data_IF_780071682740
#
_entry.id   IF_780071682740
#
_cell.length_a   1.000
_cell.length_b   1.000
_cell.length_c   1.000
_cell.angle_alpha   90.00
_cell.angle_beta   90.00
_cell.angle_gamma   90.00
#
_symmetry.space_group_name_H-M   'P 1'
#
loop_
_entity.id
_entity.type
_entity.pdbx_description
1 polymer ?
#
# COMPACT_ATOMS: atom_id res chain seq x y z
N UNK A 1 -19.27 -10.06 -58.32
CA UNK A 1 -18.42 -10.49 -57.46
C UNK A 1 -17.27 -9.72 -57.26
N UNK A 2 -16.48 -9.00 -58.21
CA UNK A 2 -15.42 -8.10 -58.31
C UNK A 2 -15.89 -7.06 -57.85
N UNK A 3 -16.91 -6.37 -57.16
CA UNK A 3 -17.52 -4.99 -56.53
C UNK A 3 -17.60 -5.25 -55.60
N UNK A 4 -18.05 -6.27 -54.90
CA UNK A 4 -18.20 -6.99 -53.20
C UNK A 4 -16.96 -6.67 -52.50
N UNK A 5 -15.95 -7.78 -53.76
CA UNK A 5 -14.73 -7.76 -53.48
C UNK A 5 -14.36 -6.25 -52.73
N UNK A 6 -14.23 -5.57 -53.62
CA UNK A 6 -13.76 -4.23 -53.45
C UNK A 6 -14.31 -3.47 -52.17
N UNK A 7 -15.83 -3.42 -51.91
CA UNK A 7 -16.06 -3.03 -50.83
C UNK A 7 -15.99 -3.37 -49.47
N UNK A 8 -15.52 -5.26 -49.26
CA UNK A 8 -14.86 -5.51 -48.67
C UNK A 8 -13.82 -5.30 -47.98
N UNK A 9 -12.82 -5.09 -49.50
CA UNK A 9 -11.37 -4.44 -49.32
C UNK A 9 -11.25 -3.18 -48.18
N UNK A 10 -12.20 -2.39 -48.99
CA UNK A 10 -12.30 -0.61 -48.28
C UNK A 10 -12.61 -0.78 -47.20
N UNK A 11 -13.99 -1.52 -46.54
CA UNK A 11 -14.19 -1.51 -45.09
C UNK A 11 -13.15 -2.22 -44.25
N UNK A 12 -12.54 -2.97 -44.47
CA UNK A 12 -11.15 -3.77 -43.71
C UNK A 12 -10.17 -2.65 -43.93
N UNK A 13 -9.91 -1.92 -44.96
CA UNK A 13 -8.81 -0.70 -44.71
C UNK A 13 -9.49 0.43 -43.90
N UNK A 14 -10.60 0.49 -44.13
CA UNK A 14 -10.96 1.71 -43.02
C UNK A 14 -11.25 1.08 -41.69
N UNK A 15 -11.31 -0.01 -41.28
CA UNK A 15 -11.22 -0.54 -40.01
C UNK A 15 -9.96 -0.40 -39.50
N UNK A 16 -8.88 -0.79 -40.00
CA UNK A 16 -7.51 -1.19 -39.71
C UNK A 16 -7.27 0.66 -39.67
N UNK A 17 -7.50 1.35 -40.69
CA UNK A 17 -7.16 2.86 -40.19
C UNK A 17 -7.64 3.35 -39.20
N UNK A 18 -9.33 3.47 -38.96
CA UNK A 18 -9.83 3.33 -37.40
C UNK A 18 -8.86 2.94 -36.10
N UNK A 19 -8.57 1.61 -36.41
CA UNK A 19 -7.64 1.09 -35.31
C UNK A 19 -6.21 1.42 -34.91
N UNK A 20 -5.57 2.02 -36.22
CA UNK A 20 -4.39 2.78 -36.33
C UNK A 20 -4.44 3.99 -35.90
N UNK A 21 -5.48 4.64 -35.31
CA UNK A 21 -6.00 5.96 -35.68
C UNK A 21 -6.01 5.87 -33.73
N UNK A 22 -6.78 5.50 -33.19
CA UNK A 22 -7.25 4.90 -31.77
C UNK A 22 -6.26 3.99 -31.22
N UNK A 23 -5.10 3.27 -31.55
CA UNK A 23 -4.08 3.28 -31.32
C UNK A 23 -2.70 4.02 -30.70
N UNK A 24 -2.81 4.96 -31.72
CA UNK A 24 -2.43 6.10 -31.82
C UNK A 24 -2.65 7.23 -30.88
N UNK A 25 -3.55 7.14 -30.70
CA UNK A 25 -4.13 8.34 -29.35
C UNK A 25 -4.16 7.92 -28.20
N UNK A 26 -4.35 6.59 -27.92
CA UNK A 26 -4.46 5.94 -26.66
C UNK A 26 -2.83 6.08 -26.25
N UNK A 27 -1.72 5.48 -27.14
CA UNK A 27 -0.59 5.80 -26.94
C UNK A 27 -0.10 7.43 -26.59
N UNK A 28 -0.92 8.23 -27.14
CA UNK A 28 -0.87 9.81 -26.82
C UNK A 28 -1.04 9.68 -25.70
N UNK A 29 -2.50 9.21 -25.14
CA UNK A 29 -2.85 9.45 -24.26
C UNK A 29 -1.59 8.99 -22.84
N UNK A 30 -1.14 7.92 -22.74
CA UNK A 30 -0.22 7.34 -21.67
C UNK A 30 0.83 8.34 -21.27
N UNK A 31 1.59 9.47 -22.44
CA UNK A 31 1.71 10.36 -21.66
C UNK A 31 1.68 11.60 -21.26
N UNK A 32 0.26 11.53 -20.64
CA UNK A 32 0.04 12.99 -20.47
C UNK A 32 0.74 12.39 -18.32
N UNK A 33 1.07 14.00 -18.10
CA UNK A 33 2.00 13.65 -16.47
C UNK A 33 0.80 14.24 -15.80
N UNK A 34 0.78 13.93 -14.72
CA UNK A 34 -0.43 14.40 -13.84
C UNK A 34 0.16 15.52 -13.27
N UNK A 35 -0.74 16.98 -13.07
CA UNK A 35 -0.57 18.05 -13.03
C UNK A 35 0.44 18.63 -11.57
N UNK A 36 -0.25 17.27 -10.39
CA UNK A 36 0.58 17.43 -9.02
C UNK A 36 1.41 17.05 -9.28
N UNK A 37 2.26 15.58 -10.33
CA UNK A 37 3.12 15.14 -10.18
C UNK A 37 4.66 15.84 -10.77
N UNK A 38 3.88 17.10 -11.69
CA UNK A 38 4.61 17.88 -12.21
C UNK A 38 5.27 19.36 -11.27
N UNK A 39 4.15 19.45 -9.91
CA UNK A 39 4.69 20.24 -9.23
C UNK A 39 5.25 20.05 -8.03
N UNK A 40 5.45 18.55 -7.87
CA UNK A 40 6.37 17.98 -6.80
C UNK A 40 7.86 17.56 -7.22
N UNK A 41 7.46 17.28 -8.45
CA UNK A 41 8.93 17.60 -9.22
C UNK A 41 9.79 18.96 -9.23
N UNK A 42 9.31 19.87 -8.94
CA UNK A 42 10.17 21.27 -8.43
C UNK A 42 11.16 21.36 -7.41
N UNK A 43 11.21 20.44 -6.64
CA UNK A 43 11.86 20.74 -5.12
C UNK A 43 13.36 20.89 -5.55
N UNK A 44 13.81 21.81 -4.91
CA UNK A 44 15.51 21.95 -5.21
C UNK A 44 16.55 20.74 -3.99
N UNK A 45 17.61 20.48 -4.56
CA UNK A 45 18.55 20.03 -4.08
C UNK A 45 18.43 20.27 -2.34
N UNK A 46 18.93 21.33 -1.81
CA UNK A 46 19.17 21.47 -0.39
C UNK A 46 17.56 21.83 0.08
N UNK A 47 16.41 21.50 -0.63
CA UNK A 47 15.12 21.32 0.30
C UNK A 47 14.74 19.85 0.16
N UNK A 48 15.65 19.35 -0.43
CA UNK A 48 15.40 17.88 -0.66
C UNK A 48 16.34 17.10 0.39
N UNK A 49 17.41 17.51 1.12
CA UNK A 49 18.29 16.60 2.07
C UNK A 49 17.49 16.98 3.49
N UNK A 50 17.16 18.35 3.51
CA UNK A 50 16.61 19.09 4.65
C UNK A 50 15.34 18.32 5.29
N UNK A 51 14.62 18.30 3.96
CA UNK A 51 13.34 17.50 4.07
C UNK A 51 13.51 16.15 4.16
N UNK A 52 14.31 15.29 3.77
CA UNK A 52 14.50 13.88 4.09
C UNK A 52 14.75 13.83 5.04
N UNK A 53 16.05 14.37 6.36
CA UNK A 53 16.75 14.74 7.15
C UNK A 53 15.04 14.89 8.24
N UNK A 54 14.40 15.80 8.25
CA UNK A 54 13.09 16.12 8.83
C UNK A 54 12.35 15.27 9.10
N UNK A 55 12.04 14.54 7.88
CA UNK A 55 11.62 12.93 7.80
C UNK A 55 11.62 11.87 9.05
N UNK A 56 13.20 12.32 8.87
CA UNK A 56 13.70 10.73 9.31
C UNK A 56 13.62 11.19 10.91
N UNK A 57 13.70 12.41 11.37
CA UNK A 57 13.64 12.90 12.87
C UNK A 57 12.68 12.86 13.03
N UNK A 58 11.21 13.20 12.76
CA UNK A 58 9.89 13.32 12.77
C UNK A 58 9.35 11.55 13.20
N UNK A 59 9.88 10.93 12.50
CA UNK A 59 9.55 9.46 12.68
C UNK A 59 10.49 8.56 13.81
N UNK A 60 11.52 8.81 14.05
CA UNK A 60 12.38 8.95 15.33
C UNK A 60 11.76 9.40 16.43
N UNK A 61 11.12 10.84 16.64
CA UNK A 61 10.54 11.19 17.42
C UNK A 61 9.17 10.30 17.99
N UNK A 62 8.54 10.42 16.95
CA UNK A 62 7.20 9.49 16.82
C UNK A 62 7.67 7.98 17.40
N UNK A 63 8.79 7.15 17.44
CA UNK A 63 8.99 5.92 17.72
C UNK A 63 9.45 6.17 19.07
N UNK A 64 10.11 7.62 19.61
CA UNK A 64 10.45 7.58 20.75
C UNK A 64 9.44 7.91 21.67
N UNK A 65 8.48 8.64 21.58
CA UNK A 65 7.13 8.98 21.95
C UNK A 65 6.31 7.67 22.50
N UNK A 66 6.07 6.97 20.95
CA UNK A 66 5.11 5.70 20.98
C UNK A 66 5.99 4.33 21.55
N UNK A 67 6.89 4.72 21.97
CA UNK A 67 7.51 3.86 23.21
C UNK A 67 7.68 4.36 24.86
N UNK A 68 6.61 5.36 25.34
CA UNK A 68 6.74 5.17 26.48
C UNK A 68 5.02 5.01 26.56
N UNK A 69 4.19 5.32 27.59
CA UNK A 69 3.16 4.89 27.75
C UNK A 69 2.68 6.28 27.61
N UNK A 70 0.97 6.34 27.37
CA UNK A 70 0.71 7.75 27.18
C UNK A 70 -0.14 7.83 25.69
N UNK A 71 -0.95 9.33 25.07
CA UNK A 71 -0.90 9.73 24.02
C UNK A 71 0.17 10.16 23.48
N UNK A 72 0.43 9.91 22.31
CA UNK A 72 1.23 10.71 21.33
C UNK A 72 0.79 11.22 19.90
N UNK A 73 1.38 12.05 19.50
CA UNK A 73 0.72 13.12 18.11
C UNK A 73 2.07 13.17 17.21
N UNK A 74 1.80 12.79 15.58
CA UNK A 74 2.86 13.01 15.00
C UNK A 74 2.24 13.73 13.79
N UNK A 75 2.87 14.79 13.09
CA UNK A 75 2.98 15.20 11.67
C UNK A 75 4.21 15.02 10.92
N UNK A 76 3.44 15.02 9.64
CA UNK A 76 4.22 14.34 8.29
C UNK A 76 3.51 15.34 7.22
N UNK A 77 4.81 16.18 6.88
CA UNK A 77 4.41 17.36 5.79
C UNK A 77 4.23 16.55 4.33
N UNK A 78 4.27 16.75 3.47
CA UNK A 78 3.97 16.29 1.87
C UNK A 78 5.36 16.46 1.70
N UNK A 79 5.87 17.56 1.46
CA UNK A 79 7.61 18.30 1.12
C UNK A 79 8.17 17.24 1.98
N UNK A 80 8.58 16.80 2.78
CA UNK A 80 9.13 16.11 4.11
C UNK A 80 9.38 14.58 3.32
N UNK A 81 7.81 13.91 3.17
CA UNK A 81 8.10 12.69 2.16
C UNK A 81 8.37 12.64 1.26
N UNK A 82 8.04 13.50 -0.32
CA UNK A 82 8.39 13.62 -1.24
C UNK A 82 10.30 13.81 -0.77
N UNK A 83 10.98 14.71 -0.40
CA UNK A 83 12.39 14.71 0.05
C UNK A 83 12.99 13.40 0.26
N UNK A 84 11.66 12.49 1.30
CA UNK A 84 12.74 11.52 1.57
C UNK A 84 12.23 10.35 0.33
N UNK A 85 11.21 10.42 -0.14
CA UNK A 85 11.08 9.34 -1.32
C UNK A 85 11.90 9.55 -2.65
N UNK A 86 12.28 11.18 -3.06
CA UNK A 86 13.83 11.24 -3.83
C UNK A 86 14.92 10.89 -3.03
N UNK A 87 15.06 10.89 -1.94
CA UNK A 87 16.83 10.52 -1.29
C UNK A 87 17.33 9.57 -1.03
N UNK A 88 15.89 8.96 -0.47
CA UNK A 88 16.45 7.42 1.00
C UNK A 88 15.86 6.39 -0.32
N UNK A 89 14.04 6.30 -0.85
CA UNK A 89 13.83 5.38 -1.53
C UNK A 89 14.88 4.75 -2.08
N UNK A 90 15.41 5.25 -3.38
CA UNK A 90 16.50 4.61 -4.88
C UNK A 90 17.28 3.93 -3.69
N UNK A 91 17.89 4.69 -2.52
CA UNK A 91 19.33 3.46 -1.63
C UNK A 91 18.60 2.33 -1.01
N UNK A 92 16.74 2.63 -0.53
CA UNK A 92 16.84 1.56 0.48
C UNK A 92 16.22 -0.25 -0.55
N UNK A 93 15.29 0.74 -1.32
CA UNK A 93 14.99 -0.56 -2.32
C UNK A 93 15.08 -0.16 -3.88
N UNK A 94 16.24 -0.67 -3.96
CA UNK A 94 17.05 -0.83 -5.34
C UNK A 94 16.28 -1.48 -6.23
N UNK A 95 15.16 -2.90 -5.75
CA UNK A 95 14.46 -3.61 -6.56
C UNK A 95 13.23 -2.85 -7.34
N UNK A 96 12.92 -1.76 -6.43
CA UNK A 96 11.64 -0.94 -7.19
C UNK A 96 12.71 -0.27 -8.38
N UNK A 97 13.76 0.07 -8.69
CA UNK A 97 14.32 0.87 -9.91
C UNK A 97 14.55 -0.49 -11.03
N UNK A 98 14.98 -1.42 -10.62
CA UNK A 98 14.94 -2.28 -11.28
C UNK A 98 13.50 -2.93 -12.04
N UNK A 99 12.60 -2.89 -11.71
CA UNK A 99 10.86 -2.98 -12.11
C UNK A 99 10.86 -1.68 -13.09
N UNK A 100 11.47 -0.85 -13.37
CA UNK A 100 11.31 0.16 -13.99
C UNK A 100 10.49 1.30 -13.18
N UNK A 101 10.11 1.34 -12.22
CA UNK A 101 9.67 2.64 -11.42
C UNK A 101 11.01 3.61 -11.13
N UNK A 102 10.91 4.86 -11.04
CA UNK A 102 11.22 5.90 -10.64
C UNK A 102 10.59 7.37 -10.28
N UNK A 103 11.43 7.99 -9.90
CA UNK A 103 10.89 9.34 -9.29
C UNK A 103 9.22 8.79 -8.46
N UNK A 104 9.20 8.85 -7.38
CA UNK A 104 7.41 8.26 -6.96
C UNK A 104 7.53 9.69 -5.79
N UNK A 105 6.37 10.00 -6.13
CA UNK A 105 5.76 11.42 -5.87
C UNK A 105 4.61 10.79 -4.93
N UNK A 106 4.47 12.31 -4.06
CA UNK A 106 2.74 11.98 -3.47
C UNK A 106 2.49 13.40 -2.90
N UNK A 107 1.34 13.80 -3.67
CA UNK A 107 0.56 14.75 -2.65
C UNK A 107 -1.04 14.37 -1.91
N UNK A 108 -0.79 15.17 -0.77
CA UNK A 108 -1.60 14.76 0.04
C UNK A 108 -2.58 16.25 0.26
N UNK A 109 -3.71 15.26 -0.22
CA UNK A 109 -4.90 16.43 -0.49
C UNK A 109 -5.87 16.02 1.26
N UNK A 110 -6.86 17.15 0.97
CA UNK A 110 -7.87 16.82 1.64
C UNK A 110 -8.50 15.67 1.33
N UNK A 111 -9.04 14.60 2.78
CA UNK A 111 -9.41 13.52 2.70
C UNK A 111 -8.37 12.19 1.91
N UNK A 112 -7.78 12.56 0.80
CA UNK A 112 -7.19 11.50 0.40
C UNK A 112 -5.79 12.09 -0.06
N UNK A 113 -4.73 11.11 -0.82
CA UNK A 113 -3.43 10.58 -0.89
C UNK A 113 -3.06 10.77 -2.69
N UNK A 114 -2.66 11.40 -3.87
CA UNK A 114 -2.52 11.28 -4.59
C UNK A 114 -0.96 10.52 -4.91
N UNK A 115 -0.79 9.23 -5.35
CA UNK A 115 0.68 8.82 -5.43
C UNK A 115 1.10 9.01 -6.78
N UNK A 116 1.83 8.91 -7.60
CA UNK A 116 2.67 8.90 -8.90
C UNK A 116 4.19 8.17 -8.62
N UNK A 117 4.78 7.31 -9.62
CA UNK A 117 6.09 7.05 -10.42
C UNK A 117 6.11 7.37 -11.80
N UNK A 118 7.30 7.46 -12.01
CA UNK A 118 7.66 7.32 -13.48
C UNK A 118 7.83 5.81 -13.85
N UNK A 119 7.36 5.04 -14.70
CA UNK A 119 7.15 3.91 -15.05
C UNK A 119 8.06 4.28 -16.61
N UNK A 120 9.43 3.31 -16.76
CA UNK A 120 10.02 3.53 -18.07
C UNK A 120 10.88 1.56 -18.14
N UNK A 121 10.20 1.31 -19.22
CA UNK A 121 10.33 0.25 -20.00
C UNK A 121 10.80 0.29 -21.65
N UNK A 122 11.39 -1.01 -22.63
CA UNK A 122 11.93 -0.67 -23.81
C UNK A 122 10.32 0.08 -24.45
N UNK A 123 9.58 -0.27 -24.24
CA UNK A 123 8.25 0.05 -25.40
C UNK A 123 7.22 1.23 -24.61
N UNK A 124 7.36 1.62 -23.45
CA UNK A 124 6.73 2.47 -22.46
C UNK A 124 7.11 3.70 -21.42
N UNK A 125 7.28 4.73 -21.47
CA UNK A 125 7.36 5.51 -20.95
C UNK A 125 6.23 6.19 -20.56
N UNK A 126 5.65 6.12 -18.81
CA UNK A 126 4.36 6.75 -18.31
C UNK A 126 4.61 7.19 -17.44
N UNK A 127 3.93 8.09 -16.72
CA UNK A 127 3.35 7.97 -15.35
C UNK A 127 1.82 7.56 -14.81
N UNK A 128 2.60 6.63 -13.95
CA UNK A 128 1.53 5.81 -13.49
C UNK A 128 1.04 6.45 -11.86
N UNK A 129 -0.36 6.85 -11.80
CA UNK A 129 -0.92 7.16 -10.90
C UNK A 129 -1.85 6.85 -10.35
N UNK A 130 -2.01 6.81 -9.01
CA UNK A 130 -3.88 6.62 -8.22
C UNK A 130 -3.93 7.46 -7.01
N UNK A 131 -4.90 6.87 -6.64
CA UNK A 131 -5.76 7.99 -5.71
C UNK A 131 -5.83 6.36 -4.87
N UNK A 132 -5.07 7.07 -3.13
CA UNK A 132 -5.68 6.29 -2.07
C UNK A 132 -6.35 6.82 -1.10
N UNK A 133 -7.29 6.19 -0.36
CA UNK A 133 -8.28 6.82 0.65
C UNK A 133 -7.86 5.43 1.89
N UNK A 134 -7.00 6.66 2.59
CA UNK A 134 -6.57 5.64 3.89
C UNK A 134 -7.94 6.42 5.32
N UNK A 135 -8.22 4.91 6.04
CA UNK A 135 -9.05 4.83 7.03
C UNK A 135 -8.86 3.89 8.12
N UNK A 136 -9.20 4.24 9.20
CA UNK A 136 -9.31 3.32 10.61
C UNK A 136 -9.97 2.00 10.29
N UNK A 137 -10.31 1.19 10.61
CA UNK A 137 -11.80 0.51 10.65
C UNK A 137 -11.83 0.24 12.46
N UNK A 138 -12.54 -0.35 12.67
CA UNK A 138 -12.60 -0.64 13.93
C UNK A 138 -12.11 -1.86 14.50
N UNK A 139 -11.03 -1.99 14.02
CA UNK A 139 -10.21 -3.45 14.40
C UNK A 139 -8.82 -2.56 14.66
N UNK A 140 -8.33 -2.81 15.78
CA UNK A 140 -7.28 -1.67 16.35
C UNK A 140 -6.17 -1.72 15.16
N UNK A 141 -5.43 -0.72 14.67
CA UNK A 141 -4.61 -0.78 13.82
C UNK A 141 -4.71 -1.48 12.30
N UNK A 142 -5.83 -1.65 12.13
CA UNK A 142 -6.08 -1.85 11.00
C UNK A 142 -6.47 -0.94 9.78
N UNK A 143 -6.00 -0.71 9.02
CA UNK A 143 -5.90 0.24 8.11
C UNK A 143 -6.86 -0.33 7.09
N UNK A 144 -7.85 0.73 6.47
CA UNK A 144 -8.34 0.18 5.16
C UNK A 144 -7.62 1.29 3.98
N UNK A 145 -7.05 1.06 2.95
CA UNK A 145 -6.65 1.25 2.23
C UNK A 145 -7.43 1.40 0.70
N UNK A 146 -8.47 2.41 -0.05
CA UNK A 146 -8.96 2.47 -0.61
C UNK A 146 -8.12 2.43 -1.81
N UNK A 147 -8.07 1.96 -3.16
CA UNK A 147 -7.50 2.41 -4.08
C UNK A 147 -8.63 2.84 -4.69
N UNK A 148 -8.04 4.18 -5.62
CA UNK A 148 -8.89 4.60 -6.80
C UNK A 148 -8.00 5.15 -8.08
N UNK A 149 -8.77 4.74 -9.06
CA UNK A 149 -8.26 5.77 -10.55
C UNK A 149 -6.65 5.70 -10.82
N UNK A 150 -6.56 4.02 -10.56
CA UNK A 150 -4.85 4.28 -11.16
C UNK A 150 -5.25 4.61 -12.80
N UNK A 151 -3.78 5.08 -12.86
CA UNK A 151 -3.88 5.21 -14.56
C UNK A 151 -2.53 5.18 -14.76
N UNK A 152 -2.42 4.73 -16.01
CA UNK A 152 -1.24 5.24 -16.82
C UNK A 152 -1.15 6.10 -17.51
N UNK A 153 -0.56 7.94 -17.70
CA UNK A 153 -0.99 8.87 -18.37
C UNK A 153 -2.27 9.44 -17.85
N UNK A 154 -3.35 9.75 -18.91
CA UNK A 154 -4.22 9.82 -18.94
C UNK A 154 -5.29 8.71 -18.97
N UNK A 155 -4.77 7.05 -19.33
CA UNK A 155 -5.49 6.24 -19.77
C UNK A 155 -5.56 4.91 -17.98
N UNK A 156 -7.10 5.24 -17.89
CA UNK A 156 -7.67 4.14 -16.40
C UNK A 156 -6.85 3.03 -16.58
N UNK A 157 -6.77 1.86 -15.30
CA UNK A 157 -6.19 0.60 -15.63
C UNK A 157 -6.84 0.27 -14.54
N UNK A 158 -7.12 -1.48 -15.13
CA UNK A 158 -7.70 -2.04 -13.88
C UNK A 158 -7.34 -2.74 -12.72
N UNK A 159 -7.44 -2.41 -12.11
CA UNK A 159 -5.78 -2.49 -10.87
C UNK A 159 -6.29 -3.89 -10.02
N UNK A 160 -7.21 -5.24 -10.37
CA UNK A 160 -7.10 -6.31 -10.76
C UNK A 160 -6.02 -6.88 -10.49
N UNK A 161 -5.43 -6.35 -11.65
CA UNK A 161 -3.84 -6.70 -12.57
C UNK A 161 -2.94 -6.63 -11.74
N UNK A 162 -3.14 -6.00 -11.05
CA UNK A 162 -1.93 -5.23 -9.81
C UNK A 162 -1.77 -5.99 -8.72
N UNK A 163 -3.02 -6.32 -8.34
CA UNK A 163 -3.12 -6.66 -6.84
C UNK A 163 -2.52 -7.66 -6.56
N UNK A 164 -2.25 -8.95 -7.13
CA UNK A 164 -1.14 -9.94 -6.75
C UNK A 164 0.51 -9.23 -6.29
N UNK A 165 1.14 -8.63 -7.63
CA UNK A 165 1.87 -7.72 -7.65
C UNK A 165 2.28 -6.84 -6.20
N UNK A 166 1.06 -6.13 -6.17
CA UNK A 166 1.11 -4.89 -4.58
C UNK A 166 1.12 -6.36 -3.41
N UNK A 167 0.46 -7.34 -3.37
CA UNK A 167 1.16 -8.13 -2.37
C UNK A 167 2.32 -8.47 -2.43
N UNK A 168 2.73 -9.34 -3.14
CA UNK A 168 3.86 -9.75 -2.94
C UNK A 168 5.07 -8.88 -3.07
N UNK A 169 5.01 -7.92 -3.54
CA UNK A 169 6.37 -6.54 -2.32
C UNK A 169 5.95 -6.20 -1.40
N UNK A 170 4.74 -5.51 -0.88
CA UNK A 170 4.67 -5.24 0.24
C UNK A 170 4.63 -6.42 1.15
N UNK A 171 4.50 -8.09 1.13
CA UNK A 171 4.95 -9.03 2.01
C UNK A 171 6.98 -9.03 1.93
N UNK A 172 7.19 -8.56 0.95
CA UNK A 172 8.93 -8.41 1.07
C UNK A 172 9.30 -7.29 1.65
N UNK A 173 8.21 -6.23 2.10
CA UNK A 173 8.77 -5.16 2.78
C UNK A 173 7.60 -5.26 4.34
N UNK A 174 7.48 -6.68 4.33
CA UNK A 174 7.11 -6.94 5.64
C UNK A 174 5.80 -6.52 6.44
N UNK A 175 5.25 -5.45 5.38
CA UNK A 175 3.64 -5.10 5.24
C UNK A 175 2.89 -6.66 5.16
N UNK A 176 1.77 -6.61 6.22
CA UNK A 176 1.17 -7.50 5.96
C UNK A 176 -0.03 -7.01 5.66
N UNK A 177 -0.60 -7.23 4.02
CA UNK A 177 -1.41 -6.72 3.19
C UNK A 177 -2.21 -8.18 3.12
N UNK A 178 -3.69 -7.44 2.97
CA UNK A 178 -5.14 -8.33 2.77
C UNK A 178 -5.81 -7.95 1.86
N UNK A 179 -6.69 -8.59 0.26
CA UNK A 179 -7.47 -7.80 -0.47
C UNK A 179 -8.90 -8.00 0.11
N UNK A 180 -9.18 -6.93 0.06
CA UNK A 180 -10.77 -7.12 0.28
C UNK A 180 -11.77 -6.84 -0.47
N UNK A 181 -13.12 -6.92 -0.66
CA UNK A 181 -13.67 -6.97 -1.75
C UNK A 181 -14.54 -5.71 -1.43
N UNK A 182 -14.90 -4.72 -0.91
CA UNK A 182 -16.08 -3.91 -1.11
C UNK A 182 -17.13 -3.27 -2.00
N UNK A 183 -17.66 -3.11 -1.90
CA UNK A 183 -19.03 -2.01 -2.72
C UNK A 183 -18.88 -1.37 -3.43
N UNK A 184 -17.37 -0.18 -2.60
CA UNK A 184 -16.64 0.79 -3.34
C UNK A 184 -15.04 0.35 -4.13
N UNK A 185 -15.02 -0.84 -4.01
CA UNK A 185 -13.99 -1.37 -4.74
C UNK A 185 -13.04 -2.23 -4.25
N UNK A 186 -11.49 -2.82 -5.06
CA UNK A 186 -10.47 -3.56 -4.00
C UNK A 186 -10.33 -2.77 -3.26
N UNK A 187 -10.16 -3.26 -1.55
CA UNK A 187 -9.86 -2.40 -0.74
C UNK A 187 -7.73 -3.83 0.00
N UNK A 188 -7.56 -2.54 0.29
CA UNK A 188 -6.49 -3.32 0.58
C UNK A 188 -6.54 -2.76 2.23
N UNK A 189 -6.77 -4.33 2.99
CA UNK A 189 -6.32 -4.47 4.62
C UNK A 189 -4.94 -4.43 5.00
N UNK A 190 -4.40 -3.40 5.41
CA UNK A 190 -3.09 -3.41 6.02
C UNK A 190 -3.19 -3.07 7.49
N UNK A 191 -2.85 -4.45 8.39
CA UNK A 191 -2.32 -4.77 9.42
C UNK A 191 -0.81 -3.71 10.04
N UNK A 192 -1.00 -2.64 11.14
CA UNK A 192 0.20 -2.41 11.83
C UNK A 192 0.25 -2.86 12.95
N UNK A 193 1.64 -3.34 13.25
CA UNK A 193 1.43 -3.97 14.47
C UNK A 193 1.79 -3.07 15.70
N UNK A 194 1.02 -4.14 16.46
CA UNK A 194 0.28 -2.95 17.97
C UNK A 194 1.59 -3.56 18.87
N UNK A 195 2.34 -4.52 18.51
CA UNK A 195 3.71 -4.84 19.14
C UNK A 195 4.81 -4.69 18.68
N UNK A 196 5.92 -4.32 19.38
CA UNK A 196 7.33 -4.21 18.63
C UNK A 196 8.26 -4.22 19.84
N UNK A 197 9.42 -5.79 19.34
CA UNK A 197 9.98 -6.14 20.46
C UNK A 197 11.14 -4.65 20.70
N UNK A 198 11.59 -3.92 20.36
CA UNK A 198 11.63 -2.76 20.72
C UNK A 198 10.99 -1.91 21.84
N UNK A 199 9.29 -2.20 21.89
CA UNK A 199 8.60 -1.49 23.10
C UNK A 199 8.74 -1.80 24.30
N UNK A 200 8.56 -1.29 25.59
CA UNK A 200 9.07 -1.76 26.60
C UNK A 200 7.72 -1.56 27.24
N UNK A 201 6.65 -0.75 26.50
CA UNK A 201 4.83 -0.76 26.87
C UNK A 201 4.14 -1.48 25.37
N UNK A 202 3.21 -1.91 25.43
CA UNK A 202 2.84 -2.36 24.50
C UNK A 202 1.05 -2.20 25.47
N UNK A 203 -0.34 -2.42 24.95
CA UNK A 203 -0.38 -2.32 22.75
C UNK A 203 0.08 -0.35 22.46
N UNK A 204 0.71 -0.47 21.20
CA UNK A 204 0.84 0.41 20.61
C UNK A 204 -0.46 1.08 19.79
N UNK A 205 -1.35 1.91 20.05
CA UNK A 205 -2.62 1.99 19.34
C UNK A 205 -2.67 3.28 18.63
N UNK A 206 -2.87 3.33 17.15
CA UNK A 206 -3.34 4.12 16.40
C UNK A 206 -4.87 4.78 16.58
N UNK A 207 -5.30 5.71 17.46
CA UNK A 207 -6.80 6.52 17.42
C UNK A 207 -6.93 7.18 16.08
N UNK A 208 -6.03 7.84 14.90
CA UNK A 208 -6.66 9.07 14.21
C UNK A 208 -5.56 8.93 13.26
N UNK A 209 -5.99 9.18 12.21
CA UNK A 209 -5.42 9.22 11.04
C UNK A 209 -6.18 10.53 9.85
N UNK A 210 -5.61 11.65 9.94
CA UNK A 210 -5.94 12.77 9.42
C UNK A 210 -5.24 13.08 8.08
N UNK A 211 -5.88 13.17 7.04
CA UNK A 211 -5.29 14.03 5.78
C UNK A 211 -5.45 15.61 5.73
N UNK A 212 -4.62 16.03 5.20
CA UNK A 212 -5.02 17.69 5.48
C UNK A 212 -4.17 18.11 4.25
N UNK A 213 -4.42 18.77 3.35
CA UNK A 213 -3.87 19.72 2.74
C UNK A 213 -2.44 19.76 2.84
N UNK A 214 -1.38 19.28 2.24
CA UNK A 214 -0.12 18.88 2.38
C UNK A 214 0.60 18.48 3.89
N UNK A 215 -0.41 17.25 4.35
CA UNK A 215 -0.04 16.87 5.69
C UNK A 215 -0.52 15.84 6.20
N UNK A 216 -0.05 14.58 6.71
CA UNK A 216 -0.95 13.70 7.57
C UNK A 216 -0.50 13.83 8.86
N UNK A 217 -1.84 13.61 9.74
CA UNK A 217 -2.05 13.75 11.64
C UNK A 217 -2.19 12.61 11.84
N UNK A 218 -1.24 12.27 12.37
CA UNK A 218 -1.30 11.13 13.03
C UNK A 218 -1.61 10.99 14.98
N UNK A 219 -2.27 10.36 15.91
CA UNK A 219 -2.42 10.08 16.70
C UNK A 219 -2.80 8.88 17.24
N UNK A 220 -2.57 8.40 18.80
CA UNK A 220 -2.92 7.62 19.06
C UNK A 220 -2.16 7.29 21.08
N UNK A 221 -2.20 5.82 21.35
CA UNK A 221 -1.69 6.04 22.44
C UNK A 221 -0.73 4.94 22.58
N UNK A 222 -0.10 4.18 23.67
CA UNK A 222 0.58 3.16 24.07
C UNK A 222 0.33 2.60 25.62
N UNK A 223 0.02 1.45 25.95
CA UNK A 223 -0.12 0.89 27.00
C UNK A 223 -2.01 0.91 27.38
N UNK A 224 -2.52 0.46 28.21
CA UNK A 224 -4.03 0.56 28.59
C UNK A 224 -4.45 1.99 28.63
N UNK A 225 -5.71 2.31 28.12
CA UNK A 225 -5.91 3.75 28.60
C UNK A 225 -6.38 3.41 30.02
N UNK A 226 -5.86 4.68 31.28
CA UNK A 226 -6.67 4.58 32.36
C UNK A 226 -8.24 4.48 32.82
N UNK A 227 -8.85 4.45 31.78
CA UNK A 227 -10.28 4.19 31.71
C UNK A 227 -10.63 2.82 31.57
N UNK A 228 -9.99 2.23 30.81
CA UNK A 228 -10.11 0.57 30.51
C UNK A 228 -9.93 0.37 31.94
N UNK A 229 -9.51 0.59 32.61
CA UNK A 229 -9.24 0.03 33.99
C UNK A 229 -10.59 -0.08 34.90
N UNK A 230 -11.73 0.07 34.24
CA UNK A 230 -12.87 0.59 35.06
C UNK A 230 -14.52 -0.15 34.54
N UNK A 231 -14.20 -1.13 33.98
CA UNK A 231 -15.51 -1.92 34.02
C UNK A 231 -15.15 -3.62 33.71
N UNK A 232 -15.49 -4.15 34.76
CA UNK A 232 -15.99 -5.62 34.61
C UNK A 232 -17.15 -6.22 33.74
N UNK A 233 -17.15 -6.11 32.63
CA UNK A 233 -18.23 -6.47 31.38
C UNK A 233 -17.79 -7.87 31.48
N UNK A 234 -18.06 -8.79 32.08
CA UNK A 234 -17.61 -10.08 31.18
C UNK A 234 -18.61 -10.06 29.78
N UNK A 235 -17.69 -10.09 29.09
CA UNK A 235 -17.97 -11.17 27.87
C UNK A 235 -17.04 -11.63 27.20
N UNK A 236 -17.07 -13.15 27.00
CA UNK A 236 -15.89 -13.91 26.91
C UNK A 236 -16.39 -13.75 25.15
N UNK A 237 -15.63 -13.66 24.56
CA UNK A 237 -15.26 -13.84 23.17
C UNK A 237 -14.50 -14.85 23.16
N UNK A 238 -14.56 -16.07 23.00
CA UNK A 238 -14.30 -17.23 22.34
C UNK A 238 -12.93 -16.80 21.43
N UNK A 239 -12.00 -16.46 21.41
CA UNK A 239 -11.37 -16.72 20.29
C UNK A 239 -11.23 -18.02 19.68
N UNK A 240 -11.69 -18.23 17.97
CA UNK A 240 -12.20 -19.17 17.17
C UNK A 240 -10.49 -19.44 16.59
N UNK A 241 -9.55 -20.21 17.36
CA UNK A 241 -8.41 -20.44 16.51
C UNK A 241 -8.77 -21.15 15.63
N UNK A 242 -8.57 -21.09 14.06
CA UNK A 242 -8.91 -21.81 13.08
C UNK A 242 -7.53 -22.74 13.00
N UNK A 243 -7.27 -23.79 14.03
CA UNK A 243 -6.65 -24.79 14.13
C UNK A 243 -7.27 -25.70 12.64
N UNK A 244 -6.09 -25.63 11.38
CA UNK A 244 -7.15 -26.76 10.41
C UNK A 244 -6.43 -27.71 10.95
N UNK A 245 -6.97 -28.79 11.67
CA UNK A 245 -6.18 -30.05 11.16
C UNK A 245 -6.47 -31.08 10.70
N UNK A 246 -5.59 -31.25 9.69
CA UNK A 246 -5.64 -32.26 8.79
C UNK A 246 -5.83 -33.49 9.53
N UNK A 247 -7.12 -34.11 9.09
CA UNK A 247 -7.22 -34.96 9.69
C UNK A 247 -6.83 -36.15 8.41
N UNK A 248 -5.68 -36.50 7.87
CA UNK A 248 -5.37 -37.70 7.28
C UNK A 248 -3.99 -37.90 7.52
N UNK A 249 -4.04 -38.87 8.71
CA UNK A 249 -2.85 -40.22 9.11
C UNK A 249 -3.27 -40.52 10.71
N UNK A 250 -4.26 -40.96 10.94
CA UNK A 250 -3.90 -42.21 12.21
C UNK A 250 -4.67 -43.43 11.90
N UNK A 251 -4.31 -44.17 11.14
CA UNK A 251 -4.30 -45.61 11.45
C UNK A 251 -2.91 -46.16 10.23
N UNK A 252 -2.25 -46.50 12.02
CA UNK A 252 -1.83 -47.75 11.44
C UNK A 252 -0.84 -48.48 12.43
N UNK A 253 -0.96 -48.93 13.57
CA UNK A 253 -0.08 -50.39 14.06
C UNK A 253 0.26 -50.02 15.57
N UNK A 254 -1.06 -50.69 16.27
CA UNK A 254 -0.82 -50.96 18.04
C UNK A 254 0.04 -52.57 17.77
N UNK A 255 1.30 -52.50 17.95
CA UNK A 255 1.71 -53.41 17.99
C UNK A 255 2.48 -53.19 19.58
N UNK A 256 2.24 -54.36 20.68
CA UNK A 256 2.72 -54.68 21.83
C UNK A 256 4.06 -55.76 22.06
N UNK A 257 4.74 -55.21 23.07
CA UNK A 257 5.89 -56.08 23.29
C UNK A 257 6.54 -55.31 24.67
N UNK A 258 6.17 -55.71 25.75
CA UNK A 258 6.61 -56.43 26.91
C UNK A 258 7.94 -55.69 27.22
N UNK A 259 7.58 -55.40 28.73
CA UNK A 259 9.29 -55.60 29.76
C UNK A 259 10.19 -57.05 29.58
N UNK A 260 10.68 -56.72 30.05
CA UNK A 260 11.08 -57.30 31.12
C UNK A 260 12.81 -56.28 31.82
N UNK A 261 12.61 -56.81 32.99
CA UNK A 261 13.75 -56.39 34.40
C UNK A 261 15.08 -57.25 34.26
N UNK A 262 15.57 -56.15 34.86
CA UNK A 262 16.82 -57.01 35.85
C UNK A 262 18.47 -56.86 34.93
N UNK A 263 19.29 -56.21 35.43
CA UNK A 263 20.39 -56.16 36.41
C UNK A 263 21.15 -54.51 36.54
#
# INVERSE_FOLDING_TARGET
MVQWVKRIGITVLMLLFLASLSAWWLFRQTRVVPEFYQQATQLSNPDIEAGSFQLEANVAKLQQDASKPGAWKASFREEDINAWLINQLPLKFEQLQTAGGRDPRISIQKDHLLAAARYTDARLDTVISCELHVELTEEPNLLAVHIRKLKAGAVSLPISQFMDGIRTESAKGGVKLHWDRTKSGPTALVQVPSEHAGYAYSPVIIESIQMIEGAILLSGHTGTKAEDCYTPRGSIHQFVTYQHIDKRNANISSGSAAFPSRR
#
